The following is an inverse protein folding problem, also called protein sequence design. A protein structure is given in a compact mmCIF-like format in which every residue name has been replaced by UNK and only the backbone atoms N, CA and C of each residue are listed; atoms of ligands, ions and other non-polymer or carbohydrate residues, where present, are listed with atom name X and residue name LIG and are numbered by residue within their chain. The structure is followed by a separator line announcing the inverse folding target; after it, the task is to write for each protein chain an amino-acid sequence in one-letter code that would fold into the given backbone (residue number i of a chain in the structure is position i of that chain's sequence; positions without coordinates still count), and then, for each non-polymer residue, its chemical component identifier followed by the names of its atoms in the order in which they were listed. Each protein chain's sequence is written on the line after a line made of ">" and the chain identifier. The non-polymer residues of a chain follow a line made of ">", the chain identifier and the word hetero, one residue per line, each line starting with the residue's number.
data_IF_014385126492
#
_entry.id   IF_014385126492
#
_cell.length_a   1.000
_cell.length_b   1.000
_cell.length_c   1.000
_cell.angle_alpha   90.00
_cell.angle_beta   90.00
_cell.angle_gamma   90.00
#
_symmetry.space_group_name_H-M   'P 1'
#
loop_
_entity.id
_entity.type
_entity.pdbx_description
1 polymer ?
#
# COMPACT_ATOMS: atom_id res chain seq x y z
N UNK A 1 22.83 24.43 70.20
CA UNK A 1 20.80 24.07 70.14
C UNK A 1 20.53 23.63 69.37
N UNK A 2 20.47 22.20 68.81
CA UNK A 2 19.32 21.77 69.40
C UNK A 2 17.69 22.11 68.71
N UNK A 3 16.60 21.49 67.72
CA UNK A 3 16.59 19.73 68.27
C UNK A 3 15.63 19.51 66.43
N UNK A 4 15.77 18.34 65.64
CA UNK A 4 15.90 17.20 65.72
C UNK A 4 14.04 17.29 65.78
N UNK A 5 13.18 16.59 64.57
CA UNK A 5 12.70 15.21 64.33
C UNK A 5 11.52 15.31 63.25
N UNK A 6 11.23 14.02 62.18
CA UNK A 6 11.36 13.19 62.26
C UNK A 6 11.10 12.27 60.66
N UNK A 7 11.26 11.05 61.01
CA UNK A 7 11.64 9.66 59.45
C UNK A 7 10.02 9.57 59.49
N UNK A 8 9.89 9.08 58.32
CA UNK A 8 9.50 7.68 57.92
C UNK A 8 9.86 7.10 56.20
N UNK A 9 11.03 6.18 56.75
CA UNK A 9 11.35 5.23 55.32
C UNK A 9 10.44 3.73 55.66
N UNK A 10 10.05 3.36 54.59
CA UNK A 10 10.03 1.88 54.37
C UNK A 10 10.95 1.18 53.44
N UNK A 11 11.36 -0.36 54.04
CA UNK A 11 12.19 -0.76 53.05
C UNK A 11 11.41 -2.22 53.73
N UNK A 12 12.05 -3.11 52.46
CA UNK A 12 11.34 -4.49 52.64
C UNK A 12 12.76 -5.19 51.61
N UNK A 13 13.02 -6.14 52.47
CA UNK A 13 14.37 -7.06 52.25
C UNK A 13 13.71 -8.32 51.35
N UNK A 14 14.74 -9.21 50.51
CA UNK A 14 14.73 -10.10 49.64
C UNK A 14 14.75 -11.65 50.78
N UNK A 15 14.29 -12.73 50.16
CA UNK A 15 14.45 -14.17 50.75
C UNK A 15 14.39 -15.00 49.07
N UNK A 16 15.97 -15.92 49.26
CA UNK A 16 15.53 -16.70 48.59
C UNK A 16 15.96 -17.90 48.88
N UNK A 17 15.53 -19.29 48.64
CA UNK A 17 15.75 -20.61 49.27
C UNK A 17 15.35 -21.35 48.63
N UNK A 18 15.99 -22.19 47.56
CA UNK A 18 16.48 -23.81 47.90
C UNK A 18 14.79 -24.89 47.38
N UNK A 19 14.88 -25.54 46.34
CA UNK A 19 13.68 -26.81 46.31
C UNK A 19 14.38 -27.44 44.81
N UNK A 20 14.83 -28.80 44.59
CA UNK A 20 14.94 -29.52 44.07
C UNK A 20 14.16 -30.70 43.65
N UNK A 21 13.96 -30.88 41.99
CA UNK A 21 13.18 -32.41 42.13
C UNK A 21 11.90 -32.80 42.06
N UNK A 22 10.69 -33.60 40.66
CA UNK A 22 10.04 -34.02 41.05
C UNK A 22 8.93 -34.48 39.87
N UNK A 23 9.51 -35.76 38.66
CA UNK A 23 8.65 -35.98 37.94
C UNK A 23 7.51 -36.77 38.62
N UNK A 24 6.69 -37.04 38.12
CA UNK A 24 5.78 -38.01 38.56
C UNK A 24 3.91 -37.81 38.10
N UNK A 25 4.10 -39.24 37.02
CA UNK A 25 2.60 -39.52 36.41
C UNK A 25 2.00 -40.44 37.49
N UNK A 26 0.39 -40.20 36.97
CA UNK A 26 -0.20 -41.08 37.07
C UNK A 26 -1.84 -41.05 38.26
N UNK A 27 -2.61 -40.34 38.30
CA UNK A 27 -3.65 -41.31 38.54
C UNK A 27 -5.12 -40.44 38.62
N UNK A 28 -6.32 -41.18 37.68
CA UNK A 28 -7.11 -41.58 38.00
C UNK A 28 -8.52 -41.09 38.38
N UNK A 29 -9.31 -41.04 37.31
CA UNK A 29 -10.99 -40.53 37.24
C UNK A 29 -11.50 -41.54 38.52
N UNK A 30 -12.54 -41.24 39.39
CA UNK A 30 -13.88 -41.31 39.29
C UNK A 30 -15.44 -40.52 38.65
N UNK A 31 -16.07 -41.70 38.09
CA UNK A 31 -17.85 -42.03 38.26
C UNK A 31 -18.17 -40.74 38.43
N UNK A 32 -19.71 -40.42 37.30
CA UNK A 32 -20.91 -40.61 37.71
C UNK A 32 -21.78 -39.80 38.54
N UNK A 33 -22.30 -38.63 37.83
CA UNK A 33 -23.61 -38.50 38.36
C UNK A 33 -24.90 -38.05 36.72
N UNK A 34 -26.00 -38.51 36.43
CA UNK A 34 -26.89 -38.53 35.40
C UNK A 34 -27.87 -37.18 35.18
N UNK A 35 -27.70 -36.84 33.80
CA UNK A 35 -28.89 -35.95 33.38
C UNK A 35 -29.82 -36.31 32.51
N UNK A 36 -31.04 -36.48 32.55
CA UNK A 36 -32.23 -36.88 31.79
C UNK A 36 -32.49 -36.69 30.84
N UNK A 37 -32.74 -37.48 30.02
CA UNK A 37 -33.16 -37.06 28.49
C UNK A 37 -34.77 -37.52 28.44
N UNK A 38 -35.26 -36.00 28.05
CA UNK A 38 -36.45 -35.66 27.69
C UNK A 38 -36.99 -35.52 25.90
N UNK A 39 -37.14 -36.68 25.45
CA UNK A 39 -37.78 -36.53 23.83
C UNK A 39 -39.10 -35.26 23.90
N UNK A 40 -38.74 -34.33 23.08
CA UNK A 40 -39.61 -33.71 22.42
C UNK A 40 -39.59 -33.19 20.89
N UNK A 41 -40.65 -34.53 20.36
CA UNK A 41 -41.03 -34.56 18.62
C UNK A 41 -40.37 -33.49 17.41
N UNK A 42 -40.50 -33.90 16.83
CA UNK A 42 -40.11 -33.79 15.38
C UNK A 42 -41.14 -32.18 14.62
N UNK A 43 -40.63 -31.48 13.95
CA UNK A 43 -41.19 -30.61 13.06
C UNK A 43 -40.00 -31.01 12.17
N UNK A 44 -40.41 -31.01 10.48
CA UNK A 44 -39.57 -30.75 9.60
C UNK A 44 -40.24 -29.58 8.77
N UNK A 45 -39.69 -28.72 8.34
CA UNK A 45 -39.50 -27.53 7.39
C UNK A 45 -38.36 -26.80 7.63
N UNK A 46 -37.18 -27.53 6.39
CA UNK A 46 -36.33 -26.05 5.87
C UNK A 46 -35.56 -27.04 4.73
N UNK A 47 -36.06 -27.36 3.69
CA UNK A 47 -35.62 -27.75 2.54
C UNK A 47 -34.29 -27.04 2.36
N UNK A 48 -33.51 -27.35 2.54
CA UNK A 48 -32.37 -27.04 1.90
C UNK A 48 -31.65 -26.99 -0.06
N UNK A 49 -32.05 -25.91 -0.03
CA UNK A 49 -31.69 -25.46 -1.41
C UNK A 49 -30.39 -25.81 -2.12
N UNK A 50 -30.21 -27.22 -3.15
CA UNK A 50 -28.58 -27.03 -3.16
C UNK A 50 -27.99 -25.95 -4.16
N UNK A 51 -26.56 -25.61 -3.47
CA UNK A 51 -26.16 -24.67 -4.88
C UNK A 51 -26.10 -24.48 -5.96
N UNK A 52 -27.04 -23.73 -6.81
CA UNK A 52 -27.26 -23.82 -8.10
C UNK A 52 -25.54 -23.64 -9.02
N UNK A 53 -24.89 -23.93 -9.60
CA UNK A 53 -23.32 -23.98 -10.67
C UNK A 53 -23.73 -22.46 -11.06
N UNK A 54 -23.04 -21.97 -11.03
CA UNK A 54 -23.00 -20.55 -11.31
C UNK A 54 -23.01 -20.81 -13.09
N UNK A 55 -23.56 -19.84 -14.34
CA UNK A 55 -23.74 -20.37 -15.85
C UNK A 55 -22.30 -19.59 -15.98
N UNK A 56 -21.32 -20.65 -17.05
CA UNK A 56 -20.82 -19.98 -17.91
C UNK A 56 -20.74 -18.68 -18.86
N UNK A 57 -21.23 -17.71 -18.98
CA UNK A 57 -21.34 -16.66 -19.71
C UNK A 57 -20.79 -15.61 -19.41
N UNK A 58 -20.15 -15.08 -20.35
CA UNK A 58 -19.94 -13.57 -20.05
C UNK A 58 -20.61 -12.94 -20.88
N UNK A 59 -21.49 -11.82 -19.95
CA UNK A 59 -22.08 -10.72 -19.95
C UNK A 59 -21.29 -9.96 -19.03
N UNK A 60 -20.68 -8.99 -19.43
CA UNK A 60 -20.02 -7.64 -18.64
C UNK A 60 -21.04 -6.90 -18.22
N UNK A 61 -21.69 -7.35 -17.11
CA UNK A 61 -22.68 -6.18 -16.27
C UNK A 61 -21.89 -4.86 -16.02
N UNK A 62 -22.58 -4.16 -16.00
CA UNK A 62 -21.99 -2.71 -15.78
C UNK A 62 -21.84 -2.85 -14.44
N UNK A 63 -20.49 -2.17 -13.93
CA UNK A 63 -20.74 -2.30 -12.12
C UNK A 63 -21.02 -1.49 -11.38
N UNK A 64 -21.86 -0.52 -11.63
CA UNK A 64 -22.87 0.33 -11.30
C UNK A 64 -23.94 -0.20 -11.51
N UNK A 65 -24.37 -1.00 -10.33
CA UNK A 65 -25.70 -1.41 -10.15
C UNK A 65 -26.32 -0.86 -9.17
N UNK A 66 -27.99 -0.66 -8.78
CA UNK A 66 -28.98 0.29 -8.17
C UNK A 66 -28.07 1.35 -7.35
N UNK A 67 -27.21 2.12 -8.19
CA UNK A 67 -26.49 3.22 -8.24
C UNK A 67 -25.59 3.02 -7.11
N UNK A 68 -25.17 1.82 -6.74
CA UNK A 68 -23.55 1.29 -6.18
C UNK A 68 -22.53 1.18 -7.65
N UNK A 69 -21.49 1.47 -7.25
CA UNK A 69 -20.48 0.87 -8.09
C UNK A 69 -19.80 -0.04 -6.90
N UNK A 70 -18.87 -1.47 -7.68
CA UNK A 70 -18.91 -2.55 -6.46
C UNK A 70 -17.54 -2.87 -7.61
N UNK A 71 -16.19 -2.88 -6.36
CA UNK A 71 -14.95 -3.09 -6.70
C UNK A 71 -15.05 -4.88 -6.76
N UNK A 72 -14.57 -5.04 -7.59
CA UNK A 72 -14.67 -7.04 -7.18
C UNK A 72 -13.51 -7.53 -8.29
N UNK A 73 -12.33 -8.47 -7.84
CA UNK A 73 -11.54 -8.76 -8.54
C UNK A 73 -11.24 -10.19 -7.70
N UNK A 74 -10.51 -10.97 -8.50
CA UNK A 74 -9.98 -12.32 -7.82
C UNK A 74 -8.63 -12.25 -7.75
N UNK A 75 -7.93 -11.35 -7.21
CA UNK A 75 -6.90 -10.58 -6.37
C UNK A 75 -7.41 -10.66 -4.82
N UNK A 76 -8.59 -10.31 -4.74
CA UNK A 76 -9.59 -10.09 -3.20
C UNK A 76 -10.49 -11.10 -3.61
N UNK A 77 -10.17 -12.02 -3.34
CA UNK A 77 -11.58 -13.15 -3.30
C UNK A 77 -13.04 -13.10 -2.11
N UNK A 78 -14.07 -12.74 -2.59
CA UNK A 78 -14.96 -12.96 -1.53
C UNK A 78 -15.18 -11.96 -0.77
N UNK A 79 -14.72 -10.76 -1.07
CA UNK A 79 -14.75 -9.67 -0.23
C UNK A 79 -15.08 -8.70 -1.21
N UNK A 80 -15.44 -7.00 -1.65
CA UNK A 80 -15.90 -5.70 -2.27
C UNK A 80 -16.23 -4.61 -1.42
N UNK A 81 -15.02 -3.93 -1.99
CA UNK A 81 -15.00 -2.62 -1.39
C UNK A 81 -16.53 -1.93 -2.66
N UNK A 82 -17.52 -0.93 -1.73
CA UNK A 82 -18.45 0.06 -2.32
C UNK A 82 -19.20 1.35 -2.46
N UNK A 83 -18.91 1.86 -3.92
CA UNK A 83 -19.04 3.70 -3.16
C UNK A 83 -20.36 3.64 -3.92
N UNK A 84 -21.06 4.51 -3.56
CA UNK A 84 -22.70 4.85 -3.84
C UNK A 84 -22.52 5.78 -4.86
N UNK A 85 -22.79 5.54 -5.83
CA UNK A 85 -22.39 6.94 -7.23
C UNK A 85 -23.77 7.86 -6.98
N UNK A 86 -23.03 8.80 -7.58
CA UNK A 86 -23.72 10.17 -7.44
C UNK A 86 -24.08 10.64 -8.94
N UNK A 87 -22.85 10.28 -9.83
CA UNK A 87 -23.39 10.60 -10.89
C UNK A 87 -22.12 9.97 -11.76
N UNK A 88 -22.24 9.11 -12.93
CA UNK A 88 -21.03 9.01 -13.49
C UNK A 88 -20.35 10.21 -14.70
N UNK A 89 -19.56 10.57 -14.51
CA UNK A 89 -19.20 11.49 -15.24
C UNK A 89 -18.16 11.49 -16.98
N UNK A 90 -17.39 10.08 -16.88
CA UNK A 90 -17.40 9.51 -17.93
C UNK A 90 -16.85 8.05 -17.55
N UNK A 91 -16.91 7.11 -18.94
CA UNK A 91 -16.67 5.95 -19.26
C UNK A 91 -16.40 5.91 -20.82
N UNK A 92 -15.05 5.04 -20.54
CA UNK A 92 -14.32 5.29 -22.10
C UNK A 92 -13.29 3.37 -21.64
N UNK A 93 -13.20 2.89 -23.21
CA UNK A 93 -12.52 1.98 -23.17
C UNK A 93 -11.12 2.64 -23.96
N UNK A 94 -9.86 2.70 -23.26
CA UNK A 94 -8.77 3.60 -23.95
C UNK A 94 -8.01 1.72 -24.55
N UNK A 95 -6.94 1.97 -25.10
CA UNK A 95 -5.84 0.85 -26.15
C UNK A 95 -5.87 -0.28 -25.05
N UNK A 96 -5.64 0.15 -23.63
CA UNK A 96 -5.03 -0.41 -23.14
C UNK A 96 -6.04 -1.13 -21.76
N UNK A 97 -7.22 -0.47 -21.22
CA UNK A 97 -8.05 -0.80 -20.40
C UNK A 97 -9.77 0.18 -20.22
N UNK A 98 -10.33 -0.17 -19.57
CA UNK A 98 -11.53 0.30 -19.21
C UNK A 98 -11.28 1.85 -18.03
N UNK A 99 -11.76 2.29 -18.47
CA UNK A 99 -11.82 3.92 -17.24
C UNK A 99 -13.06 4.55 -17.48
N UNK A 100 -12.76 4.43 -16.13
CA UNK A 100 -14.36 5.10 -15.71
C UNK A 100 -13.73 6.09 -14.72
N UNK A 101 -14.91 6.98 -14.59
CA UNK A 101 -14.88 7.99 -13.64
C UNK A 101 -15.85 8.31 -13.29
N UNK A 102 -16.18 8.47 -12.14
CA UNK A 102 -17.90 8.94 -11.41
C UNK A 102 -17.41 9.59 -10.15
N UNK A 103 -18.45 10.94 -9.67
CA UNK A 103 -18.73 11.39 -8.50
C UNK A 103 -19.70 10.42 -7.83
N UNK A 104 -18.68 10.14 -6.79
CA UNK A 104 -19.16 9.56 -5.44
C UNK A 104 -19.90 9.92 -4.73
N UNK A 105 -20.96 9.81 -3.63
CA UNK A 105 -21.78 10.68 -2.80
C UNK A 105 -20.74 11.01 -1.61
N UNK A 106 -20.17 10.46 -0.76
CA UNK A 106 -19.17 10.70 0.16
C UNK A 106 -17.23 10.27 -0.16
N UNK A 107 -16.52 10.47 -1.13
CA UNK A 107 -15.53 10.20 -1.68
C UNK A 107 -14.72 11.06 -2.80
N UNK A 108 -15.86 11.97 -3.06
CA UNK A 108 -15.46 13.05 -4.27
C UNK A 108 -15.24 11.87 -5.38
N UNK A 109 -14.71 12.45 -6.74
CA UNK A 109 -14.69 12.11 -7.80
C UNK A 109 -13.39 10.55 -7.76
N UNK A 110 -13.98 9.72 -8.46
CA UNK A 110 -13.37 8.26 -7.82
C UNK A 110 -12.50 7.69 -9.91
N UNK A 111 -11.72 7.58 -9.80
CA UNK A 111 -10.79 6.81 -10.74
C UNK A 111 -11.02 5.39 -10.71
N UNK A 112 -11.18 4.77 -11.69
CA UNK A 112 -11.42 3.02 -11.64
C UNK A 112 -10.78 3.22 -13.35
N UNK A 113 -10.12 1.81 -13.39
CA UNK A 113 -9.28 1.31 -14.34
C UNK A 113 -9.74 -0.77 -14.02
N UNK A 114 -10.13 -0.87 -15.19
CA UNK A 114 -10.26 -2.42 -14.91
C UNK A 114 -11.39 -2.59 -14.22
N UNK A 115 -12.31 -1.54 -13.63
CA UNK A 115 -13.02 -2.21 -12.90
C UNK A 115 -12.00 -1.86 -10.78
N UNK A 116 -11.14 -1.75 -10.79
CA UNK A 116 -9.82 -1.35 -9.96
C UNK A 116 -10.18 -0.15 -9.83
N UNK A 117 -10.62 0.65 -8.78
CA UNK A 117 -10.57 1.99 -7.74
C UNK A 117 -9.21 2.06 -7.49
N UNK A 118 -8.34 3.19 -8.31
CA UNK A 118 -7.16 3.75 -8.61
C UNK A 118 -6.81 4.52 -7.81
N UNK A 119 -8.03 5.84 -7.40
CA UNK A 119 -7.89 7.26 -6.62
C UNK A 119 -9.40 7.39 -6.23
N UNK A 120 -9.70 8.08 -4.81
CA UNK A 120 -10.61 8.82 -4.54
C UNK A 120 -9.98 10.25 -4.07
N UNK A 121 -10.75 11.00 -4.73
CA UNK A 121 -10.55 13.12 -3.80
C UNK A 121 -10.45 12.90 -2.64
N UNK A 122 -11.14 12.10 -1.74
CA UNK A 122 -10.91 11.77 -0.43
C UNK A 122 -10.18 11.34 0.06
N UNK A 123 -9.14 10.14 0.12
CA UNK A 123 -8.35 9.14 0.79
C UNK A 123 -6.85 9.04 0.09
N UNK A 124 -6.83 9.36 -1.65
CA UNK A 124 -5.68 9.42 -2.39
C UNK A 124 -4.09 10.23 -1.84
N UNK A 125 -4.62 10.80 -0.81
CA UNK A 125 -3.24 11.37 0.16
C UNK A 125 -2.63 10.99 0.98
N UNK A 126 -2.96 9.84 1.27
CA UNK A 126 -2.58 8.90 2.10
C UNK A 126 -1.30 7.74 0.88
N UNK A 127 -2.03 7.24 0.04
CA UNK A 127 -1.23 6.56 -0.92
C UNK A 127 -0.39 7.72 -1.70
N UNK A 128 -0.43 8.79 -1.70
CA UNK A 128 0.48 9.56 -3.10
C UNK A 128 1.05 10.01 -2.09
N UNK A 129 1.48 10.71 -0.86
CA UNK A 129 2.45 11.40 0.28
C UNK A 129 3.26 9.92 0.52
N UNK A 130 2.85 8.90 0.61
CA UNK A 130 3.22 8.00 1.04
C UNK A 130 4.38 6.72 0.10
N UNK A 131 3.83 7.00 -1.14
CA UNK A 131 5.11 6.22 -2.20
C UNK A 131 5.87 6.95 -2.51
N UNK A 132 5.41 8.69 -2.25
CA UNK A 132 6.73 9.20 -2.44
C UNK A 132 7.50 9.87 -1.90
N UNK A 133 7.13 10.58 -0.30
CA UNK A 133 7.91 10.23 0.44
C UNK A 133 8.81 9.57 1.37
N UNK A 134 8.52 8.30 1.04
CA UNK A 134 9.40 7.27 1.62
C UNK A 134 10.79 6.97 0.93
N UNK A 135 10.50 6.91 -0.43
CA UNK A 135 11.83 7.10 -1.34
C UNK A 135 12.69 8.45 -1.31
N UNK A 136 11.63 9.88 -1.36
CA UNK A 136 12.32 10.97 -1.61
C UNK A 136 12.97 11.40 0.12
N UNK A 137 12.67 10.56 1.14
CA UNK A 137 13.40 11.23 2.14
C UNK A 137 14.03 10.13 2.70
N UNK A 138 14.47 9.08 1.90
CA UNK A 138 15.25 8.15 2.08
C UNK A 138 16.46 8.36 1.06
N UNK A 139 16.55 9.46 0.42
CA UNK A 139 17.70 9.58 -0.77
C UNK A 139 18.30 11.16 -0.02
N UNK A 140 19.33 11.53 -0.03
CA UNK A 140 19.95 12.39 0.58
C UNK A 140 19.72 13.72 0.07
N UNK A 141 20.10 14.04 -1.00
CA UNK A 141 19.57 15.20 -2.28
C UNK A 141 18.76 14.59 -3.33
N UNK A 142 17.45 14.22 -3.78
CA UNK A 142 17.15 13.69 -4.72
C UNK A 142 17.29 14.66 -6.22
N UNK A 143 17.15 15.03 -7.08
CA UNK A 143 17.39 16.11 -8.00
C UNK A 143 16.77 15.53 -9.07
N UNK A 144 16.76 14.43 -9.56
CA UNK A 144 16.18 13.50 -10.98
C UNK A 144 15.71 12.85 -10.64
N UNK A 145 13.83 13.01 -10.58
CA UNK A 145 12.92 11.35 -10.19
C UNK A 145 12.17 11.19 -11.25
N UNK A 146 12.08 10.02 -11.54
CA UNK A 146 11.13 9.23 -13.02
C UNK A 146 10.28 8.80 -11.90
N UNK A 147 8.88 8.67 -12.35
CA UNK A 147 7.58 8.58 -12.28
C UNK A 147 7.05 7.08 -13.28
N UNK A 148 7.04 5.96 -13.26
CA UNK A 148 6.55 5.11 -13.77
C UNK A 148 5.01 4.82 -13.80
N UNK A 149 4.26 4.84 -14.10
CA UNK A 149 2.15 5.33 -13.95
C UNK A 149 2.33 6.06 -13.50
N UNK A 150 0.77 6.41 -12.81
CA UNK A 150 1.17 7.73 -11.77
C UNK A 150 0.12 8.54 -13.28
N UNK A 151 -0.82 8.17 -14.26
CA UNK A 151 -1.73 8.95 -15.03
C UNK A 151 -2.37 10.04 -13.95
N UNK A 152 -2.56 9.93 -12.88
CA UNK A 152 -3.65 10.78 -12.25
C UNK A 152 -2.53 11.58 -11.73
N UNK A 153 -1.83 11.88 -11.86
CA UNK A 153 -0.70 12.98 -11.68
C UNK A 153 -0.51 13.45 -9.93
N UNK A 154 -1.12 12.64 -9.04
CA UNK A 154 -1.06 12.62 -7.97
C UNK A 154 0.44 12.65 -7.02
N UNK A 155 1.30 11.71 -7.53
CA UNK A 155 3.06 11.39 -7.40
C UNK A 155 3.64 12.50 -7.75
N UNK A 156 3.49 12.59 -8.91
CA UNK A 156 4.18 14.03 -9.12
C UNK A 156 3.76 15.49 -8.75
N UNK A 157 2.89 15.57 -7.71
CA UNK A 157 2.21 16.48 -7.41
C UNK A 157 2.99 16.82 -5.73
N UNK A 158 2.95 15.27 -5.18
CA UNK A 158 4.31 15.19 -4.18
C UNK A 158 5.56 15.58 -4.36
N UNK A 159 5.76 14.94 -5.19
CA UNK A 159 7.56 14.90 -5.84
C UNK A 159 8.08 16.22 -6.00
N UNK A 160 7.49 17.02 -6.93
CA UNK A 160 7.52 18.61 -6.70
C UNK A 160 7.50 19.60 -5.36
N UNK A 161 6.60 19.34 -4.01
CA UNK A 161 6.61 19.92 -3.11
C UNK A 161 8.47 19.57 -2.69
N UNK A 162 9.43 18.89 -3.23
CA UNK A 162 10.70 18.82 -2.54
C UNK A 162 11.77 19.66 -3.22
N UNK A 163 12.00 21.41 -2.62
CA UNK A 163 12.71 22.20 -3.44
C UNK A 163 13.86 21.43 -4.23
N UNK A 164 14.44 20.68 -3.70
CA UNK A 164 16.07 20.40 -4.65
C UNK A 164 15.67 19.65 -5.66
N UNK A 165 14.15 19.06 -6.34
CA UNK A 165 14.37 18.81 -7.39
C UNK A 165 14.31 19.55 -8.66
N UNK A 166 15.39 18.94 -9.40
CA UNK A 166 15.06 20.16 -10.36
C UNK A 166 14.68 19.05 -11.88
N UNK A 167 14.51 17.76 -11.71
CA UNK A 167 13.51 17.13 -12.59
C UNK A 167 12.67 16.31 -12.64
N UNK A 168 11.58 16.39 -12.47
CA UNK A 168 10.29 15.12 -12.74
C UNK A 168 9.92 14.21 -13.77
N UNK A 169 10.22 13.08 -13.98
CA UNK A 169 9.87 12.75 -15.59
C UNK A 169 8.13 11.66 -14.96
N UNK A 170 7.33 11.57 -15.79
CA UNK A 170 6.42 10.99 -15.69
C UNK A 170 6.63 10.17 -17.16
N UNK A 171 6.32 8.82 -16.74
CA UNK A 171 6.40 7.81 -18.19
C UNK A 171 4.99 6.83 -17.45
N UNK A 172 3.74 7.15 -18.21
CA UNK A 172 3.06 6.41 -17.96
C UNK A 172 2.03 5.86 -19.03
N UNK A 173 1.38 4.54 -19.43
CA UNK A 173 1.35 3.52 -20.83
C UNK A 173 0.16 4.68 -21.84
N UNK A 174 -0.74 4.87 -20.96
CA UNK A 174 -1.98 5.23 -20.72
C UNK A 174 -2.57 7.07 -21.15
N UNK A 175 -2.41 7.46 -22.21
CA UNK A 175 -2.97 9.15 -22.85
C UNK A 175 -4.62 9.11 -21.90
N UNK A 176 -5.29 7.87 -21.99
CA UNK A 176 -6.39 8.67 -21.42
C UNK A 176 -6.84 8.70 -20.25
N UNK A 177 -5.66 8.03 -19.28
CA UNK A 177 -5.55 8.54 -18.00
C UNK A 177 -5.25 9.80 -17.60
N UNK A 178 -4.22 10.15 -18.07
CA UNK A 178 -3.74 11.23 -17.89
C UNK A 178 -4.79 12.60 -18.88
N UNK A 179 -5.23 12.66 -19.78
CA UNK A 179 -6.11 13.27 -20.18
C UNK A 179 -7.71 13.68 -19.27
N UNK A 180 -8.17 12.57 -19.04
CA UNK A 180 -9.03 12.31 -18.16
C UNK A 180 -9.14 12.75 -16.59
N UNK A 181 -7.66 12.75 -16.18
CA UNK A 181 -7.63 13.04 -14.85
C UNK A 181 -7.07 14.72 -14.89
N UNK A 182 -6.82 15.20 -16.08
CA UNK A 182 -6.70 16.86 -16.38
C UNK A 182 -8.11 17.27 -16.31
N UNK A 183 -8.91 16.99 -16.80
CA UNK A 183 -10.64 17.27 -16.69
C UNK A 183 -11.16 17.04 -15.63
N UNK A 184 -11.30 15.48 -14.69
CA UNK A 184 -11.62 15.69 -13.78
C UNK A 184 -11.32 15.12 -12.64
N UNK A 185 -9.91 15.24 -12.07
CA UNK A 185 -9.24 15.04 -11.35
C UNK A 185 -8.28 16.23 -11.00
N UNK A 186 -8.54 17.66 -11.28
CA UNK A 186 -7.75 18.43 -10.85
C UNK A 186 -6.58 19.18 -10.16
N UNK A 187 -7.41 18.50 -8.66
CA UNK A 187 -6.42 17.92 -7.21
C UNK A 187 -5.02 17.54 -7.83
N UNK A 188 -5.41 16.26 -8.02
CA UNK A 188 -4.28 15.61 -8.38
C UNK A 188 -3.03 16.06 -9.67
N UNK A 189 -4.11 16.53 -10.51
CA UNK A 189 -3.22 16.35 -12.45
C UNK A 189 -2.84 18.02 -12.67
N UNK A 190 -3.12 18.74 -11.23
CA UNK A 190 -2.41 20.31 -11.91
C UNK A 190 -1.15 20.35 -12.13
N UNK A 191 -0.46 19.61 -11.63
CA UNK A 191 0.81 19.70 -11.55
C UNK A 191 1.18 19.39 -13.18
N UNK A 192 1.11 18.49 -13.89
CA UNK A 192 1.22 18.79 -14.88
C UNK A 192 1.74 19.94 -15.92
N UNK A 193 1.34 21.16 -15.47
CA UNK A 193 1.79 22.62 -15.96
C UNK A 193 3.12 22.81 -15.51
N UNK A 194 3.80 22.35 -14.29
CA UNK A 194 4.37 22.55 -13.31
C UNK A 194 5.87 22.31 -14.24
N UNK A 195 7.28 23.40 -14.18
CA UNK A 195 8.09 23.89 -15.07
C UNK A 195 9.36 23.08 -14.61
N UNK A 196 9.45 21.95 -13.86
CA UNK A 196 9.96 20.38 -13.61
C UNK A 196 9.01 19.47 -14.15
N UNK A 197 8.19 19.54 -14.45
CA UNK A 197 7.46 18.33 -15.02
C UNK A 197 7.16 18.03 -16.78
N UNK A 198 8.29 17.00 -16.55
CA UNK A 198 7.97 16.56 -18.41
C UNK A 198 7.16 14.56 -18.27
N UNK A 199 6.58 14.88 -19.21
CA UNK A 199 5.13 13.62 -19.45
C UNK A 199 5.63 12.85 -20.76
N UNK A 200 6.00 12.12 -20.54
CA UNK A 200 6.48 11.03 -21.75
C UNK A 200 4.94 9.49 -22.06
N UNK A 201 4.73 9.60 -22.94
CA UNK A 201 3.60 8.43 -22.97
C UNK A 201 4.07 7.46 -23.84
N UNK A 202 4.35 6.03 -22.65
CA UNK A 202 4.56 4.90 -23.38
C UNK A 202 4.87 4.04 -22.17
N UNK A 203 5.25 2.88 -22.96
CA UNK A 203 5.08 1.65 -21.81
C UNK A 203 6.70 1.98 -20.74
N UNK A 204 6.79 2.01 -19.97
CA UNK A 204 7.64 2.51 -18.42
C UNK A 204 8.51 0.99 -18.90
N UNK A 205 8.35 -0.23 -19.13
CA UNK A 205 9.34 -1.11 -19.32
C UNK A 205 10.05 -0.66 -20.42
N UNK A 206 9.60 -0.57 -21.74
CA UNK A 206 10.85 0.13 -22.28
C UNK A 206 11.30 1.30 -22.56
N UNK A 207 10.77 2.49 -21.53
CA UNK A 207 10.94 3.51 -21.59
C UNK A 207 12.60 3.29 -20.66
N UNK A 208 12.70 2.50 -19.56
CA UNK A 208 13.67 2.57 -18.80
C UNK A 208 14.60 1.83 -19.33
N UNK A 209 14.72 0.71 -20.48
CA UNK A 209 15.94 0.18 -21.04
C UNK A 209 16.82 1.34 -21.90
N UNK A 210 16.44 2.73 -22.06
CA UNK A 210 17.38 3.71 -22.87
C UNK A 210 17.89 4.58 -21.87
N UNK A 211 17.62 4.07 -20.24
CA UNK A 211 18.27 5.01 -19.37
C UNK A 211 19.39 4.08 -17.96
N UNK A 212 20.28 4.76 -18.40
CA UNK A 212 21.53 3.83 -17.16
C UNK A 212 22.01 5.35 -16.33
N UNK A 213 22.11 5.03 -15.13
CA UNK A 213 22.56 5.77 -14.01
C UNK A 213 22.54 7.36 -14.26
N UNK A 214 20.86 7.87 -14.42
CA UNK A 214 20.03 8.94 -14.63
C UNK A 214 19.54 9.31 -13.13
N UNK A 215 18.29 8.32 -12.90
CA UNK A 215 18.17 8.85 -11.82
C UNK A 215 18.32 8.74 -10.20
N UNK A 216 17.91 9.68 -9.03
CA UNK A 216 18.33 9.89 -8.27
C UNK A 216 17.15 8.72 -7.51
N UNK A 217 15.94 9.01 -7.77
CA UNK A 217 14.67 8.62 -7.27
C UNK A 217 14.13 8.09 -8.24
N UNK A 218 13.48 6.62 -8.77
CA UNK A 218 12.01 6.17 -9.82
C UNK A 218 11.08 5.67 -8.57
N UNK A 219 10.26 6.01 -9.06
CA UNK A 219 8.35 5.69 -8.19
C UNK A 219 7.87 4.84 -8.95
N UNK A 220 7.69 3.65 -8.84
CA UNK A 220 6.50 2.97 -9.63
C UNK A 220 5.15 2.49 -8.59
N UNK A 221 4.51 3.78 -9.86
CA UNK A 221 2.95 3.66 -9.46
C UNK A 221 2.20 3.37 -10.18
N UNK A 222 1.92 2.02 -10.17
CA UNK A 222 1.30 0.86 -10.97
C UNK A 222 0.16 0.32 -10.45
N UNK A 223 -1.33 0.12 -11.33
CA UNK A 223 -2.25 -1.03 -10.17
C UNK A 223 -1.47 -2.46 -9.91
N UNK A 224 -2.58 -3.19 -9.63
CA UNK A 224 -2.19 -3.98 -9.69
C UNK A 224 -1.54 -5.66 -10.98
N UNK A 225 -1.45 -6.50 -10.20
CA UNK A 225 0.11 -7.42 -10.91
C UNK A 225 -1.24 -8.07 -12.19
N UNK A 226 -1.88 -7.37 -12.66
CA UNK A 226 -2.99 -7.95 -13.97
C UNK A 226 -2.96 -6.93 -15.12
N UNK A 227 -3.13 -7.56 -16.11
CA UNK A 227 -2.74 -7.03 -17.49
C UNK A 227 -1.40 -6.94 -17.47
N UNK A 228 -1.34 -5.07 -17.73
CA UNK A 228 -0.22 -4.41 -18.31
C UNK A 228 1.12 -4.32 -17.37
N UNK A 229 0.47 -4.23 -16.20
CA UNK A 229 1.12 -4.31 -14.70
C UNK A 229 2.13 -5.60 -14.21
N UNK A 230 1.75 -6.45 -14.95
CA UNK A 230 2.19 -7.99 -14.36
C UNK A 230 3.58 -7.97 -14.38
N UNK A 231 4.57 -7.30 -15.56
CA UNK A 231 5.73 -7.36 -15.90
C UNK A 231 6.56 -6.01 -14.73
N UNK A 232 6.24 -5.38 -14.09
CA UNK A 232 6.60 -4.15 -13.00
C UNK A 232 6.58 -5.04 -11.82
N UNK A 233 6.31 -6.31 -11.69
CA UNK A 233 6.13 -7.63 -10.38
C UNK A 233 7.04 -8.08 -10.40
N UNK A 234 8.04 -8.10 -11.93
CA UNK A 234 9.17 -9.12 -12.30
C UNK A 234 10.66 -9.25 -11.95
N UNK A 235 11.53 -10.05 -11.02
CA UNK A 235 12.92 -9.88 -11.29
C UNK A 235 13.44 -8.72 -12.30
N UNK A 236 13.54 -8.92 -13.71
CA UNK A 236 14.03 -7.94 -14.98
C UNK A 236 13.24 -6.46 -14.90
N UNK A 237 12.32 -6.50 -14.24
CA UNK A 237 11.71 -4.49 -13.68
C UNK A 237 12.48 -4.16 -13.08
N UNK A 238 12.81 -4.99 -12.27
CA UNK A 238 13.81 -4.57 -10.90
C UNK A 238 15.31 -4.15 -11.34
N UNK A 239 15.67 -5.14 -12.04
CA UNK A 239 16.90 -5.44 -12.75
C UNK A 239 17.07 -3.69 -13.97
N UNK A 240 16.02 -3.18 -14.28
CA UNK A 240 15.88 -1.84 -15.02
C UNK A 240 16.03 -0.74 -14.50
N UNK A 241 15.05 -0.72 -13.29
CA UNK A 241 15.07 0.19 -12.04
C UNK A 241 16.69 0.53 -11.61
N UNK A 242 16.88 -0.93 -11.14
CA UNK A 242 18.72 -0.74 -10.52
C UNK A 242 19.65 -0.01 -11.64
N UNK A 243 19.37 -0.50 -13.56
CA UNK A 243 20.44 0.18 -13.95
C UNK A 243 20.25 1.91 -14.27
N UNK A 244 18.88 1.72 -14.10
CA UNK A 244 18.47 3.13 -14.27
C UNK A 244 18.73 4.51 -13.36
N UNK A 245 18.58 3.86 -12.03
CA UNK A 245 19.36 4.38 -10.95
C UNK A 245 20.40 4.84 -10.96
N UNK A 246 21.01 6.29 -10.54
CA UNK A 246 22.50 6.86 -9.66
C UNK A 246 22.94 6.26 -9.07
N UNK A 247 24.25 6.17 -8.41
CA UNK A 247 25.13 5.27 -7.48
C UNK A 247 23.90 6.49 -5.79
N UNK A 248 23.66 5.65 -5.09
CA UNK A 248 22.79 6.04 -3.89
C UNK A 248 20.78 6.05 -3.94
N UNK A 249 21.16 5.92 -5.08
CA UNK A 249 19.52 5.90 -5.50
C UNK A 249 18.78 5.16 -5.01
N UNK A 250 17.23 5.89 -4.93
CA UNK A 250 16.22 4.49 -4.45
C UNK A 250 15.20 4.39 -5.14
N UNK A 251 14.15 3.78 -5.07
CA UNK A 251 13.47 3.08 -5.60
C UNK A 251 12.69 3.26 -4.12
N UNK A 252 10.73 3.70 -5.01
CA UNK A 252 9.91 2.99 -4.45
C UNK A 252 9.00 2.27 -5.00
N UNK A 253 8.22 1.22 -4.78
CA UNK A 253 7.03 0.49 -5.75
C UNK A 253 6.03 0.52 -5.08
N UNK A 254 4.55 0.38 -5.45
CA UNK A 254 3.22 0.01 -5.07
C UNK A 254 3.76 -1.97 -4.48
N UNK A 255 3.41 -2.14 -3.35
CA UNK A 255 3.87 -3.36 -3.05
C UNK A 255 2.48 -4.36 -2.46
N UNK A 256 0.92 -3.88 -2.90
CA UNK A 256 0.32 -4.72 -2.71
C UNK A 256 -0.05 -4.94 -0.86
N UNK A 257 -1.28 -5.76 -0.32
CA UNK A 257 -1.66 -5.54 0.84
C UNK A 257 -1.20 -7.03 1.39
N UNK A 258 -0.62 -6.48 3.00
CA UNK A 258 0.23 -7.73 3.77
C UNK A 258 -1.07 -8.61 4.33
N UNK A 259 -2.46 -8.63 4.27
CA UNK A 259 -3.44 -9.66 4.62
C UNK A 259 -3.70 -10.18 2.94
N UNK A 260 -3.32 -9.80 2.18
CA UNK A 260 -4.37 -10.51 0.71
C UNK A 260 -3.36 -11.15 0.37
N UNK A 261 -1.82 -10.22 0.00
CA UNK A 261 -1.11 -10.54 -1.11
C UNK A 261 0.39 -11.15 -0.65
N UNK A 262 0.46 -11.57 0.73
CA UNK A 262 1.67 -11.55 1.60
C UNK A 262 2.88 -12.80 0.69
N UNK A 263 2.10 -13.40 0.11
CA UNK A 263 3.10 -14.53 -0.87
C UNK A 263 3.96 -13.88 -1.98
N UNK A 264 3.19 -13.11 -2.31
CA UNK A 264 4.01 -12.15 -3.67
C UNK A 264 4.83 -11.04 -2.69
N UNK A 265 4.61 -10.82 -1.87
CA UNK A 265 5.28 -9.40 -1.36
C UNK A 265 6.45 -10.33 -1.10
N UNK A 266 6.13 -11.49 0.02
CA UNK A 266 7.64 -12.42 0.05
C UNK A 266 8.43 -12.58 -1.29
N UNK A 267 8.15 -12.83 -2.38
CA UNK A 267 8.65 -13.43 -3.75
C UNK A 267 8.83 -11.89 -4.07
N UNK A 268 8.76 -10.74 -4.24
CA UNK A 268 9.07 -9.65 -4.75
C UNK A 268 10.29 -8.88 -4.14
N UNK A 269 9.82 -9.99 -2.59
CA UNK A 269 11.36 -8.80 -1.66
C UNK A 269 12.32 -9.83 -1.79
N UNK A 270 11.92 -11.37 -1.27
CA UNK A 270 13.01 -12.02 -2.55
C UNK A 270 14.10 -11.46 -3.73
N UNK A 271 13.22 -11.31 -4.73
CA UNK A 271 13.86 -11.06 -6.09
C UNK A 271 14.78 -9.78 -6.22
N UNK A 272 13.90 -9.07 -4.92
CA UNK A 272 14.33 -6.95 -5.31
C UNK A 272 15.95 -7.20 -4.45
N UNK A 273 16.23 -8.28 -3.19
CA UNK A 273 16.72 -8.65 -2.30
C UNK A 273 18.11 -9.28 -2.95
N UNK A 274 18.15 -10.04 -4.43
CA UNK A 274 18.91 -10.49 -5.01
C UNK A 274 19.96 -9.06 -6.31
N UNK A 275 19.11 -8.32 -5.99
CA UNK A 275 19.17 -6.93 -7.09
C UNK A 275 19.67 -5.65 -5.96
N UNK A 276 19.75 -5.25 -5.30
CA UNK A 276 19.52 -4.26 -4.27
C UNK A 276 20.75 -4.62 -3.20
N UNK A 277 21.24 -3.86 -2.05
CA UNK A 277 21.81 -4.63 -1.48
C UNK A 277 20.59 -3.94 -0.35
N UNK A 278 19.85 -3.03 -0.16
CA UNK A 278 19.20 -2.78 1.06
C UNK A 278 17.14 -2.55 0.28
N UNK A 279 16.84 -3.42 0.62
CA UNK A 279 15.22 -3.81 0.69
C UNK A 279 14.16 -3.77 1.81
N UNK A 280 13.30 -2.78 1.88
CA UNK A 280 12.05 -2.73 3.06
C UNK A 280 11.26 -2.46 2.38
N UNK A 281 10.41 -3.10 3.50
CA UNK A 281 9.09 -3.08 3.16
C UNK A 281 7.44 -2.04 4.28
N UNK A 282 7.09 -1.05 3.74
CA UNK A 282 6.33 0.20 4.25
C UNK A 282 5.04 -0.41 4.20
N UNK A 283 3.59 0.14 4.98
CA UNK A 283 2.76 0.01 4.73
C UNK A 283 1.86 1.39 4.62
N UNK A 284 0.87 1.81 4.40
CA UNK A 284 -0.05 2.68 4.66
C UNK A 284 -1.41 2.40 4.83
N UNK A 285 -1.99 2.89 5.11
CA UNK A 285 -4.02 2.95 5.51
C UNK A 285 -4.60 3.83 4.27
N UNK A 286 -5.40 3.24 3.81
CA UNK A 286 -6.37 3.83 2.68
C UNK A 286 -7.51 3.40 2.43
N UNK A 287 -9.02 4.14 2.69
CA UNK A 287 -9.48 3.42 2.80
C UNK A 287 -10.58 2.94 2.02
N UNK A 288 -10.18 3.00 0.24
CA UNK A 288 -10.77 2.51 -0.37
C UNK A 288 -10.28 1.64 -1.35
N UNK A 289 -8.52 1.41 -0.57
CA UNK A 289 -8.21 0.09 -1.36
C UNK A 289 -8.58 -1.16 -0.68
N UNK A 290 -8.47 -2.11 -1.97
CA UNK A 290 -8.69 -3.61 -1.20
C UNK A 290 -7.78 -3.99 -0.17
N UNK A 291 -8.97 -4.28 1.39
CA UNK A 291 -8.73 -4.75 2.72
C UNK A 291 -7.52 -3.12 3.95
N UNK A 292 -8.09 -1.84 3.17
CA UNK A 292 -7.89 -0.47 3.52
C UNK A 292 -6.62 -0.04 4.03
N UNK A 293 -6.07 -0.80 3.15
CA UNK A 293 -4.15 -0.62 3.40
C UNK A 293 -3.70 -1.14 2.02
N UNK A 294 -2.25 -0.41 1.67
CA UNK A 294 -1.68 -1.12 0.83
C UNK A 294 0.01 -0.51 1.12
N UNK A 295 0.89 -1.67 0.59
CA UNK A 295 2.55 -1.38 0.75
C UNK A 295 2.82 -1.28 -0.12
N UNK A 296 4.32 -0.88 0.58
CA UNK A 296 5.21 -0.36 -0.31
C UNK A 296 6.86 -0.63 -0.46
N UNK A 297 7.09 -1.32 -1.52
CA UNK A 297 8.62 -1.98 -1.96
C UNK A 297 9.97 -0.53 -1.33
N UNK A 298 11.02 -0.69 -0.52
CA UNK A 298 11.62 0.29 -0.55
C UNK A 298 13.18 -0.40 -0.82
N UNK A 299 13.68 -0.45 -2.04
CA UNK A 299 14.59 -0.52 -2.18
C UNK A 299 15.87 0.70 -2.62
N UNK A 300 17.44 0.60 -2.12
CA UNK A 300 18.64 1.42 -1.99
C UNK A 300 19.44 0.93 -2.98
N UNK A 301 20.08 1.42 -3.46
CA UNK A 301 21.50 1.01 -3.88
C UNK A 301 22.55 1.44 -3.34
N UNK A 302 22.33 2.40 -1.91
CA UNK A 302 23.36 2.49 -0.83
C UNK A 302 23.55 1.34 -0.05
N UNK A 303 24.74 0.32 0.16
CA UNK A 303 24.25 -0.29 1.45
C UNK A 303 24.20 -0.22 2.37
N UNK A 304 24.63 1.03 2.60
CA UNK A 304 24.48 2.02 3.98
C UNK A 304 23.31 2.54 4.45
N UNK A 305 22.67 2.39 3.69
CA UNK A 305 20.96 3.24 3.87
C UNK A 305 20.05 2.44 4.70
N UNK A 306 19.32 3.45 5.75
CA UNK A 306 18.49 3.03 6.25
C UNK A 306 17.23 3.37 5.89
N UNK A 307 16.36 3.18 5.05
CA UNK A 307 14.64 3.46 4.53
C UNK A 307 13.83 3.21 5.13
N UNK A 308 13.89 3.08 6.44
CA UNK A 308 13.09 3.22 8.14
C UNK A 308 13.02 4.27 8.49
N UNK A 309 14.27 5.07 8.46
CA UNK A 309 14.56 6.50 9.03
C UNK A 309 14.48 7.35 7.99
N UNK A 310 14.10 8.68 7.79
CA UNK A 310 14.07 9.74 6.93
C UNK A 310 15.45 10.30 7.32
N UNK A 311 16.23 10.40 6.18
CA UNK A 311 17.62 11.33 6.13
C UNK A 311 17.24 12.81 5.70
N UNK A 312 15.88 12.64 5.25
CA UNK A 312 15.66 14.10 5.01
C UNK A 312 13.78 14.15 5.61
N UNK A 313 13.61 15.56 6.24
CA UNK A 313 12.78 15.99 6.62
C UNK A 313 12.19 17.62 6.89
N UNK A 314 10.93 17.64 6.57
CA UNK A 314 10.44 19.09 6.61
C UNK A 314 10.37 19.20 7.98
N UNK A 315 10.47 20.70 8.86
CA UNK A 315 10.03 20.91 10.38
C UNK A 315 8.84 20.66 10.59
N UNK A 316 8.38 19.88 11.63
CA UNK A 316 6.74 19.53 12.07
C UNK A 316 6.03 20.74 11.24
N UNK A 317 6.28 21.61 11.14
CA UNK A 317 5.10 22.96 10.74
C UNK A 317 5.12 23.28 9.45
N UNK A 318 6.08 23.04 8.40
CA UNK A 318 6.08 22.71 7.37
C UNK A 318 5.80 21.49 6.98
N UNK A 319 5.81 20.21 7.50
CA UNK A 319 5.01 19.09 7.76
C UNK A 319 3.49 19.13 7.33
N UNK A 320 3.16 19.91 8.69
CA UNK A 320 1.78 20.15 8.64
C UNK A 320 1.28 21.05 7.53
N UNK A 321 2.15 21.62 6.95
CA UNK A 321 1.22 22.21 5.60
C UNK A 321 1.66 22.04 4.25
N UNK A 322 2.79 21.07 4.39
CA UNK A 322 2.52 20.19 3.25
C UNK A 322 1.58 19.06 2.93
N UNK A 323 1.66 18.39 4.01
CA UNK A 323 1.07 16.78 3.85
C UNK A 323 -0.04 17.24 4.64
N UNK A 324 -1.12 15.63 4.68
CA UNK A 324 -2.38 15.86 5.12
C UNK A 324 -2.36 14.74 5.88
N UNK A 325 -1.26 13.58 5.36
CA UNK A 325 -0.79 12.13 6.08
C UNK A 325 0.55 11.52 6.65
N UNK A 326 1.65 11.98 5.55
CA UNK A 326 3.26 11.84 5.77
C UNK A 326 3.51 12.81 7.15
N UNK A 327 4.14 12.14 7.78
CA UNK A 327 4.89 13.14 8.85
C UNK A 327 6.63 11.93 8.89
N UNK A 328 7.56 12.73 9.36
CA UNK A 328 8.29 11.32 10.00
C UNK A 328 8.41 10.74 11.15
N UNK A 329 7.26 10.71 11.52
CA UNK A 329 6.73 9.47 12.32
C UNK A 329 5.75 8.78 12.03
N UNK A 330 5.19 8.70 11.43
CA UNK A 330 4.55 8.21 10.45
C UNK A 330 5.15 7.44 9.05
N UNK A 331 5.88 7.71 8.86
CA UNK A 331 7.46 7.39 8.19
C UNK A 331 8.33 6.11 8.65
N UNK A 332 8.27 6.34 10.18
CA UNK A 332 9.08 5.11 10.55
C UNK A 332 8.22 4.32 11.05
N UNK A 333 6.81 4.60 11.58
CA UNK A 333 6.06 3.54 11.88
C UNK A 333 5.32 2.60 10.75
N UNK A 334 5.20 3.34 9.77
CA UNK A 334 5.06 2.43 8.68
C UNK A 334 5.92 1.43 8.05
N UNK A 335 7.18 1.13 8.48
CA UNK A 335 7.62 0.30 8.77
C UNK A 335 7.56 -1.04 9.79
N UNK A 336 6.52 -0.45 10.86
CA UNK A 336 6.14 -1.70 11.48
C UNK A 336 5.13 -2.17 11.59
N UNK A 337 5.61 -3.76 11.04
CA UNK A 337 4.63 -4.33 10.40
C UNK A 337 3.66 -5.62 11.82
N UNK A 338 2.61 -5.83 11.21
CA UNK A 338 2.38 -6.72 12.14
C UNK A 338 2.80 -7.89 12.35
N UNK A 339 3.22 -8.81 13.40
CA UNK A 339 3.96 -10.01 14.06
C UNK A 339 3.70 -11.34 12.43
N UNK A 340 2.39 -11.67 12.00
CA UNK A 340 2.69 -12.08 10.78
C UNK A 340 3.69 -11.71 9.68
N UNK A 341 3.22 -10.77 9.27
CA UNK A 341 3.77 -10.24 8.45
C UNK A 341 5.45 -9.80 7.98
N UNK A 342 5.67 -9.12 9.71
CA UNK A 342 7.32 -9.03 9.76
C UNK A 342 8.00 -10.14 10.04
N UNK A 343 7.45 -11.28 10.45
CA UNK A 343 7.62 -13.05 10.52
C UNK A 343 8.14 -13.67 9.21
N UNK A 344 7.05 -12.97 8.01
CA UNK A 344 7.35 -13.64 6.61
C UNK A 344 8.12 -12.60 5.95
N UNK A 345 8.30 -11.99 6.10
CA UNK A 345 9.38 -10.64 5.36
C UNK A 345 10.64 -10.70 5.76
N UNK A 346 11.54 -11.35 6.45
CA UNK A 346 12.20 -11.55 7.04
C UNK A 346 13.61 -11.74 5.96
#
# INVERSE_FOLDING_TARGET
>A
MSQVLGQTRVRIRSCASHGLVGFGCGRQLPSELPVQCSRLTHRPSTTWLPWRARPKGTERQSTASNGWFREISNMWPGQAMTLEVKKVLHHEKSQYQDVLIFESTTYGNVLVLDNAIQATERDEFSYQEMITHLAMNSHKNPKKVLVIGGGDGGVLREVVKHECVESAVLCDIDEAVIRLSKQYLPHMSSVYSHEKVTVHVGDGFKFLEEYQNTFDVIITDSSDPEGPAETLFQKPYFQLLFNALREGGVITTQGENQWLHLPLITKVKKDCKEIFPVVEYAFTTIPTYPGGQIGFMVCSKDPNANPKIPVRSWTPEEEIKLCRYYNSEVHKASFVLPAFAAQALK
#
